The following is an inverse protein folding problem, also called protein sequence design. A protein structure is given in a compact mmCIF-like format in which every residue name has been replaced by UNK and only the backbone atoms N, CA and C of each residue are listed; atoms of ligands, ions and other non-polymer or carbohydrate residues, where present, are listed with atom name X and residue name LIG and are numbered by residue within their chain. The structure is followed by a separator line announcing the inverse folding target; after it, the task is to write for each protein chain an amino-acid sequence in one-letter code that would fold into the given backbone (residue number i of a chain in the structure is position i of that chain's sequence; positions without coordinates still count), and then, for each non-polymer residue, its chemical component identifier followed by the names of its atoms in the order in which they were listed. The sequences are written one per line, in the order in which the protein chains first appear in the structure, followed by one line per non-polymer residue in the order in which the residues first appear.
data_IF_270190053444
#
_entry.id   IF_270190053444
#
_cell.length_a   1.000
_cell.length_b   1.000
_cell.length_c   1.000
_cell.angle_alpha   90.00
_cell.angle_beta   90.00
_cell.angle_gamma   90.00
#
_symmetry.space_group_name_H-M   'P 1'
#
loop_
_entity.id
_entity.type
_entity.pdbx_description
1 polymer ?
#
# COMPACT_ATOMS: atom_id res chain seq x y z
N UNK A 1 9.79 -0.61 -31.81
CA UNK A 1 10.22 -2.39 -31.88
C UNK A 1 9.46 -2.91 -32.27
N UNK A 2 9.61 -3.25 -33.82
CA UNK A 2 8.20 -4.20 -34.03
C UNK A 2 8.27 -5.61 -34.12
N UNK A 3 9.35 -5.87 -33.34
CA UNK A 3 9.21 -7.74 -33.41
C UNK A 3 8.73 -7.91 -31.83
N UNK A 4 8.23 -9.10 -32.76
CA UNK A 4 7.80 -10.17 -31.09
C UNK A 4 9.02 -11.02 -30.46
N UNK A 5 9.39 -10.91 -29.24
CA UNK A 5 10.76 -11.33 -28.88
C UNK A 5 10.37 -12.66 -28.59
N UNK A 6 8.98 -13.39 -28.63
CA UNK A 6 8.65 -14.94 -28.20
C UNK A 6 8.84 -15.25 -29.63
N UNK A 7 9.66 -14.58 -30.96
CA UNK A 7 9.67 -15.53 -31.84
C UNK A 7 11.23 -15.55 -32.18
N UNK A 8 11.84 -16.13 -33.00
CA UNK A 8 13.07 -16.64 -33.89
C UNK A 8 13.36 -15.26 -34.32
N UNK A 9 13.19 -15.11 -35.23
CA UNK A 9 12.78 -13.78 -36.28
C UNK A 9 13.10 -12.35 -35.33
N UNK A 10 12.38 -12.49 -34.00
CA UNK A 10 11.80 -11.05 -33.35
C UNK A 10 12.97 -11.19 -32.01
N UNK A 11 13.47 -12.45 -31.63
CA UNK A 11 14.67 -12.16 -31.08
C UNK A 11 15.92 -12.06 -31.76
N UNK A 12 15.89 -12.21 -32.52
CA UNK A 12 17.29 -12.60 -33.53
C UNK A 12 17.51 -11.13 -34.19
N UNK A 13 16.60 -10.09 -34.14
CA UNK A 13 16.35 -8.73 -35.05
C UNK A 13 16.88 -7.75 -33.74
N UNK A 14 16.89 -8.15 -32.39
CA UNK A 14 17.63 -7.84 -31.24
C UNK A 14 19.07 -8.73 -30.66
N UNK A 15 19.43 -9.38 -32.05
CA UNK A 15 20.80 -9.81 -31.15
C UNK A 15 20.87 -10.45 -29.87
N UNK A 16 19.18 -11.73 -29.75
CA UNK A 16 19.41 -12.24 -28.56
C UNK A 16 18.43 -13.40 -29.52
N UNK A 17 19.10 -14.60 -29.25
CA UNK A 17 18.57 -16.22 -28.95
C UNK A 17 17.50 -16.39 -28.59
N UNK A 18 16.58 -17.66 -28.90
CA UNK A 18 15.17 -18.04 -27.99
C UNK A 18 15.91 -18.76 -26.63
N UNK A 19 17.13 -19.72 -26.72
CA UNK A 19 18.02 -19.76 -25.79
C UNK A 19 18.57 -19.22 -24.78
N UNK A 20 18.84 -17.55 -24.81
CA UNK A 20 18.97 -16.55 -23.78
C UNK A 20 17.69 -16.21 -23.19
N UNK A 21 16.58 -16.44 -24.14
CA UNK A 21 15.35 -15.69 -23.26
C UNK A 21 14.66 -17.30 -22.24
N UNK A 22 15.09 -18.33 -22.68
CA UNK A 22 14.88 -19.60 -21.78
C UNK A 22 14.06 -19.75 -20.62
N UNK A 23 12.88 -20.30 -20.62
CA UNK A 23 12.27 -19.83 -18.90
C UNK A 23 11.80 -18.42 -18.45
N UNK A 24 11.70 -17.66 -19.57
CA UNK A 24 10.86 -16.42 -19.58
C UNK A 24 10.01 -16.20 -20.82
N UNK A 25 8.88 -16.14 -20.35
CA UNK A 25 7.85 -15.58 -21.07
C UNK A 25 7.67 -13.80 -21.25
N UNK A 26 7.63 -13.54 -22.04
CA UNK A 26 7.69 -11.90 -22.78
C UNK A 26 5.92 -11.54 -23.09
N UNK A 27 5.61 -10.39 -22.81
CA UNK A 27 4.34 -9.81 -22.99
C UNK A 27 5.00 -8.28 -24.00
N UNK A 28 4.91 -8.29 -24.98
CA UNK A 28 4.93 -6.91 -25.51
C UNK A 28 3.57 -5.74 -25.48
N UNK A 29 4.11 -4.98 -25.07
CA UNK A 29 2.86 -3.75 -24.86
C UNK A 29 3.44 -2.42 -25.66
N UNK A 30 2.22 -1.98 -26.34
CA UNK A 30 2.55 -0.49 -27.37
C UNK A 30 2.39 0.13 -26.34
N UNK A 31 3.19 1.73 -26.38
CA UNK A 31 2.99 2.31 -25.69
C UNK A 31 2.86 4.25 -26.82
N UNK A 32 1.85 4.90 -26.02
CA UNK A 32 1.65 5.97 -26.45
C UNK A 32 2.39 7.10 -24.97
N UNK A 33 3.22 7.58 -25.68
CA UNK A 33 3.96 9.06 -24.49
C UNK A 33 2.87 9.70 -24.13
N UNK A 34 2.93 10.37 -23.09
CA UNK A 34 1.91 11.48 -22.13
C UNK A 34 2.45 11.61 -21.50
N UNK A 35 2.51 12.27 -20.24
CA UNK A 35 2.10 12.91 -18.84
C UNK A 35 2.09 11.90 -17.78
N UNK A 36 3.24 11.31 -17.05
CA UNK A 36 2.85 10.47 -16.06
C UNK A 36 1.80 10.78 -15.47
N UNK A 37 1.03 9.55 -14.92
CA UNK A 37 -0.17 9.54 -14.32
C UNK A 37 -0.03 8.99 -12.94
N UNK A 38 1.56 8.41 -12.40
CA UNK A 38 1.87 8.05 -11.04
C UNK A 38 1.42 8.94 -10.40
N UNK A 39 1.68 8.13 -8.93
CA UNK A 39 1.72 9.44 -7.87
C UNK A 39 3.16 9.17 -7.35
N UNK A 40 3.97 9.84 -8.04
CA UNK A 40 5.60 9.98 -8.19
C UNK A 40 5.22 11.33 -9.20
N UNK A 41 4.42 11.72 -9.65
CA UNK A 41 4.30 13.13 -10.39
C UNK A 41 3.61 13.97 -9.71
N UNK A 42 4.20 15.19 -9.40
CA UNK A 42 3.33 16.35 -8.64
C UNK A 42 2.35 16.94 -9.45
N UNK A 43 2.52 16.93 -10.66
CA UNK A 43 1.92 17.96 -12.02
C UNK A 43 0.73 16.99 -12.14
N UNK A 44 -0.45 17.77 -12.17
CA UNK A 44 -1.93 17.35 -12.81
C UNK A 44 -1.94 16.55 -14.52
N UNK A 45 -1.64 15.26 -14.58
CA UNK A 45 -1.24 15.42 -16.07
C UNK A 45 -2.88 15.17 -16.55
N UNK A 46 -2.67 16.02 -17.57
CA UNK A 46 -3.67 16.17 -18.88
C UNK A 46 -3.84 15.18 -20.14
N UNK A 47 -2.92 14.62 -20.37
CA UNK A 47 -2.64 13.39 -21.37
C UNK A 47 -1.72 12.46 -20.51
N UNK A 48 -2.37 11.81 -19.74
CA UNK A 48 -1.72 10.23 -19.92
C UNK A 48 -0.91 9.35 -20.55
N UNK A 49 -0.28 8.67 -20.13
CA UNK A 49 0.59 7.69 -21.28
C UNK A 49 -0.51 6.54 -20.84
N UNK A 50 -0.46 5.91 -22.89
CA UNK A 50 -1.84 5.26 -23.14
C UNK A 50 -0.87 3.63 -23.16
N UNK A 51 -1.01 2.05 -22.65
CA UNK A 51 -0.56 0.84 -23.09
C UNK A 51 -1.89 0.47 -23.92
N UNK A 52 -1.01 -0.22 -24.93
CA UNK A 52 -1.40 -0.63 -26.11
C UNK A 52 -1.57 -2.25 -25.10
N UNK A 53 -2.45 -3.29 -25.07
CA UNK A 53 -2.45 -4.81 -24.40
C UNK A 53 -2.77 -5.57 -24.83
N UNK A 54 -2.42 -6.78 -25.40
CA UNK A 54 -3.66 -8.05 -25.61
C UNK A 54 -4.46 -8.91 -24.30
N UNK A 55 -5.48 -8.23 -24.63
CA UNK A 55 -6.59 -8.78 -23.72
C UNK A 55 -6.91 -10.45 -23.11
N UNK A 56 -6.41 -11.05 -24.39
CA UNK A 56 -6.82 -12.55 -24.30
C UNK A 56 -5.70 -12.83 -23.38
N UNK A 57 -4.59 -12.82 -23.81
CA UNK A 57 -3.08 -12.81 -22.88
C UNK A 57 -3.08 -12.77 -21.40
N UNK A 58 -3.24 -11.45 -21.38
CA UNK A 58 -3.77 -11.17 -19.82
C UNK A 58 -4.52 -11.56 -19.16
N UNK A 59 -5.60 -12.33 -20.02
CA UNK A 59 -6.93 -13.20 -19.31
C UNK A 59 -6.38 -14.63 -18.88
N UNK A 60 -5.51 -15.03 -20.15
CA UNK A 60 -4.76 -16.07 -19.97
C UNK A 60 -4.19 -16.43 -19.09
N UNK A 61 -3.45 -15.46 -18.50
CA UNK A 61 -2.04 -15.51 -17.78
C UNK A 61 -2.85 -15.37 -16.31
N UNK A 62 -4.19 -14.88 -16.29
CA UNK A 62 -4.81 -14.07 -14.44
C UNK A 62 -4.14 -13.01 -14.18
N UNK A 63 -3.32 -12.50 -14.72
CA UNK A 63 -2.87 -10.89 -14.82
C UNK A 63 -3.66 -10.05 -14.10
N UNK A 64 -2.92 -9.65 -13.15
CA UNK A 64 -4.07 -8.52 -12.01
C UNK A 64 -5.05 -8.62 -11.51
N UNK A 65 -5.19 -8.25 -10.42
CA UNK A 65 -6.77 -8.07 -9.80
C UNK A 65 -7.48 -6.78 -9.75
N UNK A 66 -8.50 -6.66 -10.49
CA UNK A 66 -9.72 -6.20 -10.81
C UNK A 66 -9.98 -5.50 -9.57
N UNK A 67 -10.36 -4.45 -9.05
CA UNK A 67 -10.76 -3.77 -7.80
C UNK A 67 -12.25 -3.19 -8.27
N UNK A 68 -12.63 -2.69 -9.85
CA UNK A 68 -14.12 -2.24 -9.80
C UNK A 68 -14.02 -3.05 -11.55
N UNK A 69 -15.48 -2.77 -11.73
CA UNK A 69 -15.74 -3.22 -12.92
C UNK A 69 -17.09 -2.39 -13.46
N UNK A 70 -16.87 -1.36 -14.82
CA UNK A 70 -18.55 -0.90 -15.00
C UNK A 70 -19.74 -1.82 -15.36
N UNK A 71 -19.43 -2.90 -16.00
CA UNK A 71 -20.06 -3.63 -16.44
C UNK A 71 -19.96 -5.13 -15.99
N UNK A 72 -20.66 -5.96 -15.07
CA UNK A 72 -20.56 -7.02 -14.25
C UNK A 72 -20.50 -8.15 -15.27
N UNK A 73 -20.95 -8.07 -16.36
CA UNK A 73 -21.22 -9.15 -17.38
C UNK A 73 -19.48 -9.72 -17.46
N UNK A 74 -18.37 -8.96 -17.26
CA UNK A 74 -16.90 -9.71 -17.25
C UNK A 74 -16.26 -9.98 -16.02
N UNK A 75 -16.91 -10.02 -14.69
CA UNK A 75 -16.54 -10.36 -14.15
C UNK A 75 -15.31 -11.96 -13.77
N UNK A 76 -15.79 -12.65 -14.21
CA UNK A 76 -15.12 -13.92 -14.63
C UNK A 76 -14.16 -13.54 -15.87
N UNK A 77 -14.06 -12.70 -16.61
CA UNK A 77 -12.89 -12.00 -17.86
C UNK A 77 -12.42 -10.96 -17.77
N UNK A 78 -12.52 -10.39 -17.14
CA UNK A 78 -12.64 -8.80 -16.89
C UNK A 78 -11.98 -8.68 -17.75
N UNK A 79 -10.55 -8.66 -18.10
CA UNK A 79 -9.58 -8.26 -19.71
C UNK A 79 -10.55 -7.92 -20.25
N UNK A 80 -11.15 -8.42 -21.18
CA UNK A 80 -12.18 -8.84 -22.30
C UNK A 80 -13.30 -7.58 -22.41
N UNK A 81 -13.38 -7.22 -21.06
CA UNK A 81 -14.29 -5.51 -21.13
C UNK A 81 -13.36 -4.40 -22.53
N UNK A 82 -11.93 -4.43 -22.10
CA UNK A 82 -11.22 -3.65 -23.56
C UNK A 82 -11.65 -3.93 -24.35
N UNK A 83 -12.07 -5.26 -25.14
CA UNK A 83 -12.07 -5.53 -26.61
C UNK A 83 -14.16 -4.92 -26.61
N UNK A 84 -14.76 -4.36 -26.25
CA UNK A 84 -15.79 -3.95 -26.73
C UNK A 84 -16.33 -3.04 -27.14
N UNK A 85 -16.42 -3.03 -28.87
CA UNK A 85 -16.97 -1.97 -29.47
C UNK A 85 -18.35 -1.29 -28.80
N UNK A 86 -18.28 -0.04 -28.90
CA UNK A 86 -19.25 0.93 -27.67
C UNK A 86 -19.99 1.22 -28.75
N UNK A 87 -20.98 1.73 -28.35
CA UNK A 87 -22.23 2.49 -29.14
C UNK A 87 -22.04 4.03 -29.24
N UNK A 88 -21.16 4.28 -28.29
CA UNK A 88 -21.20 5.73 -28.03
C UNK A 88 -19.88 5.76 -28.90
N UNK A 89 -19.25 5.35 -28.99
CA UNK A 89 -17.63 5.48 -30.42
C UNK A 89 -16.83 5.47 -29.24
N UNK A 90 -16.91 5.25 -27.66
CA UNK A 90 -15.68 5.53 -27.18
C UNK A 90 -15.07 4.05 -26.77
N UNK A 91 -13.80 4.48 -26.73
CA UNK A 91 -12.58 3.29 -26.11
C UNK A 91 -12.60 2.79 -24.96
N UNK A 92 -13.16 1.72 -24.40
CA UNK A 92 -12.95 1.17 -23.40
C UNK A 92 -11.35 1.09 -22.88
N UNK A 93 -10.91 1.83 -21.65
CA UNK A 93 -10.18 1.23 -20.80
C UNK A 93 -9.61 1.26 -19.06
N UNK A 94 -8.86 0.24 -18.75
CA UNK A 94 -8.70 0.03 -17.61
C UNK A 94 -7.35 0.77 -16.82
N UNK A 95 -7.38 1.23 -15.70
CA UNK A 95 -5.98 1.83 -15.01
C UNK A 95 -6.30 1.55 -13.86
N UNK A 96 -5.22 1.56 -13.12
CA UNK A 96 -4.60 1.76 -11.89
C UNK A 96 -6.02 2.28 -11.13
N UNK A 97 -6.71 2.03 -9.94
CA UNK A 97 -7.42 2.93 -9.30
C UNK A 97 -6.86 4.11 -8.36
N UNK A 98 -5.70 3.85 -8.51
CA UNK A 98 -5.29 5.05 -7.31
C UNK A 98 -5.00 6.27 -8.27
N UNK A 99 -4.78 5.97 -9.75
CA UNK A 99 -4.27 6.85 -10.84
C UNK A 99 -6.06 7.42 -11.19
N UNK A 100 -6.82 6.53 -11.24
CA UNK A 100 -7.99 7.03 -11.62
C UNK A 100 -8.51 7.58 -10.62
N UNK A 101 -8.70 8.08 -9.75
CA UNK A 101 -8.81 8.64 -7.95
C UNK A 101 -8.33 9.71 -8.10
N UNK A 102 -7.53 9.20 -7.79
CA UNK A 102 -6.21 10.77 -6.71
C UNK A 102 -5.69 11.37 -7.91
N UNK A 103 -5.20 10.74 -9.26
CA UNK A 103 -4.34 11.54 -9.52
C UNK A 103 -4.84 12.46 -10.57
N UNK A 104 -5.94 11.42 -11.75
CA UNK A 104 -6.65 11.83 -12.76
C UNK A 104 -8.15 12.89 -11.74
N UNK A 105 -8.79 12.93 -11.07
CA UNK A 105 -9.87 13.04 -9.91
C UNK A 105 -10.92 13.02 -11.46
N UNK A 106 -10.61 11.33 -11.38
CA UNK A 106 -12.34 10.45 -11.97
C UNK A 106 -12.66 9.33 -11.44
N UNK A 107 -14.12 8.92 -12.32
CA UNK A 107 -14.86 7.65 -11.28
C UNK A 107 -14.77 6.76 -12.42
N UNK A 108 -15.20 5.40 -12.34
CA UNK A 108 -15.58 4.75 -13.38
C UNK A 108 -16.43 5.50 -13.64
N UNK A 109 -16.02 4.74 -15.31
CA UNK A 109 -17.48 5.43 -15.99
C UNK A 109 -17.29 6.54 -17.14
N UNK A 110 -16.41 7.48 -16.41
CA UNK A 110 -16.10 8.71 -16.82
C UNK A 110 -14.43 8.79 -18.20
N UNK A 111 -14.81 9.56 -18.86
CA UNK A 111 -14.09 9.78 -20.09
C UNK A 111 -12.85 10.37 -19.98
N UNK A 112 -11.64 10.27 -20.95
CA UNK A 112 -10.42 11.24 -21.00
C UNK A 112 -10.69 11.33 -22.60
N UNK A 113 -10.09 12.26 -23.15
CA UNK A 113 -9.79 13.24 -24.39
C UNK A 113 -8.58 12.93 -24.93
N UNK A 114 -7.79 12.69 -25.69
CA UNK A 114 -6.99 12.59 -26.36
C UNK A 114 -6.87 13.49 -27.58
N UNK A 115 -5.95 13.77 -28.23
CA UNK A 115 -5.53 14.05 -29.85
C UNK A 115 -4.77 12.54 -30.70
N UNK A 116 -5.16 12.35 -31.19
CA UNK A 116 -4.11 11.84 -32.20
C UNK A 116 -3.44 12.33 -33.41
N UNK A 117 -2.24 11.63 -34.06
CA UNK A 117 -1.70 12.57 -34.94
C UNK A 117 -2.09 12.96 -35.66
N UNK A 118 -3.55 12.37 -36.30
CA UNK A 118 -4.24 13.23 -37.54
C UNK A 118 -5.72 14.16 -37.14
N UNK A 119 -4.82 14.71 -35.89
CA UNK A 119 -5.68 15.86 -34.77
C UNK A 119 -7.10 15.52 -34.90
N UNK A 120 -7.34 14.24 -34.88
CA UNK A 120 -8.66 13.64 -34.24
C UNK A 120 -8.75 13.45 -32.92
N UNK A 121 -9.98 14.01 -32.07
CA UNK A 121 -10.37 13.56 -30.60
C UNK A 121 -10.88 11.72 -30.45
N UNK A 122 -10.56 11.12 -29.75
CA UNK A 122 -10.36 10.26 -29.12
C UNK A 122 -10.66 10.31 -27.82
N UNK A 123 -11.87 9.69 -27.89
CA UNK A 123 -12.87 10.02 -26.29
C UNK A 123 -12.10 8.22 -25.18
N UNK A 124 -11.71 8.18 -24.49
CA UNK A 124 -11.18 7.13 -24.17
C UNK A 124 -12.47 6.74 -22.31
N UNK A 125 -12.82 6.02 -22.33
CA UNK A 125 -14.01 5.70 -21.20
C UNK A 125 -13.38 4.79 -20.29
N UNK A 126 -12.93 5.15 -18.79
CA UNK A 126 -12.49 4.26 -17.86
C UNK A 126 -13.91 3.08 -17.56
N UNK A 127 -13.91 1.76 -18.23
CA UNK A 127 -14.89 1.08 -17.79
C UNK A 127 -14.27 -0.18 -17.19
N UNK A 128 -12.90 -0.21 -16.21
CA UNK A 128 -12.43 -0.91 -15.25
C UNK A 128 -11.38 0.18 -14.38
N UNK A 129 -11.06 -0.58 -12.81
CA UNK A 129 -9.98 -0.42 -11.95
C UNK A 129 -9.27 -1.17 -11.53
N UNK A 130 -7.85 -1.45 -12.17
CA UNK A 130 -7.06 -2.63 -11.01
C UNK A 130 -6.78 -2.13 -10.17
N UNK A 131 -6.84 -3.02 -8.92
CA UNK A 131 -6.06 -3.03 -7.36
C UNK A 131 -4.41 -2.79 -8.40
N UNK A 132 -3.92 -1.89 -7.02
CA UNK A 132 -1.99 -1.30 -7.06
C UNK A 132 -1.39 -2.40 -7.87
N UNK A 133 -0.77 -1.62 -8.51
CA UNK A 133 -0.31 -2.41 -9.69
C UNK A 133 0.96 -1.59 -10.51
N UNK A 134 2.21 -2.15 -11.02
CA UNK A 134 3.13 -1.81 -11.28
C UNK A 134 2.68 -1.13 -13.10
N UNK A 135 1.30 -1.44 -13.32
CA UNK A 135 0.83 -0.32 -14.25
C UNK A 135 0.23 0.98 -13.72
N UNK A 136 0.26 1.37 -12.48
CA UNK A 136 0.20 2.69 -12.14
C UNK A 136 0.80 3.79 -13.30
N UNK A 137 -0.21 4.90 -13.29
CA UNK A 137 0.71 5.70 -14.56
C UNK A 137 0.21 5.79 -15.55
N UNK A 138 -0.53 4.72 -16.08
CA UNK A 138 -0.57 4.25 -17.42
C UNK A 138 -2.01 4.46 -17.74
N UNK A 139 -2.62 5.00 -18.86
CA UNK A 139 -4.36 3.78 -18.81
C UNK A 139 -4.07 3.11 -20.29
N UNK A 140 -4.90 1.94 -19.66
CA UNK A 140 -4.99 0.80 -20.58
C UNK A 140 -6.10 0.78 -21.61
N UNK A 141 -5.64 0.41 -23.08
CA UNK A 141 -6.30 -0.11 -24.23
C UNK A 141 -6.32 -1.15 -24.73
N UNK A 142 -7.20 -2.03 -25.18
CA UNK A 142 -6.85 -3.00 -25.95
C UNK A 142 -5.77 -2.75 -27.76
N UNK A 143 -4.91 -3.78 -28.07
CA UNK A 143 -4.08 -3.40 -28.82
C UNK A 143 -5.00 -2.94 -30.08
N UNK A 144 -6.07 -3.91 -29.86
CA UNK A 144 -6.99 -3.30 -31.39
C UNK A 144 -7.55 -1.71 -31.46
N UNK A 145 -7.81 -1.67 -30.62
CA UNK A 145 -8.00 0.01 -30.46
C UNK A 145 -6.73 0.92 -30.43
N UNK A 146 -5.92 0.58 -30.09
CA UNK A 146 -4.46 1.11 -30.20
C UNK A 146 -4.14 1.31 -31.16
N UNK A 147 -4.08 0.44 -31.89
CA UNK A 147 -3.65 0.34 -34.04
C UNK A 147 -4.49 1.19 -34.42
N UNK A 148 -6.00 0.99 -34.12
CA UNK A 148 -7.03 1.92 -34.83
C UNK A 148 -7.02 3.45 -34.80
N UNK A 149 -6.91 3.79 -33.15
CA UNK A 149 -7.00 5.30 -32.85
C UNK A 149 -5.57 5.63 -33.09
N UNK A 150 -4.57 4.94 -32.69
CA UNK A 150 -2.99 5.81 -32.96
C UNK A 150 -2.36 5.21 -33.85
N UNK A 151 -2.38 5.45 -34.99
CA UNK A 151 -1.42 4.51 -35.88
C UNK A 151 -0.27 5.06 -36.57
N UNK A 152 -0.04 6.10 -36.06
CA UNK A 152 1.69 7.04 -36.28
C UNK A 152 2.26 6.29 -35.11
N UNK A 153 1.67 5.56 -34.31
CA UNK A 153 2.58 5.10 -33.30
C UNK A 153 3.24 3.10 -33.60
N UNK A 154 4.36 3.15 -34.33
CA UNK A 154 5.01 1.88 -34.57
C UNK A 154 5.59 1.12 -33.51
N UNK A 155 5.26 -0.35 -33.29
CA UNK A 155 5.25 -1.09 -32.67
C UNK A 155 5.27 -1.45 -30.83
N UNK A 156 6.16 -2.27 -29.89
CA UNK A 156 6.42 -2.37 -29.05
C UNK A 156 7.46 -1.26 -28.35
N UNK A 157 7.13 -1.05 -27.26
CA UNK A 157 8.21 -0.41 -26.36
C UNK A 157 7.95 -0.58 -24.95
N UNK A 158 7.24 -1.01 -24.38
CA UNK A 158 7.55 -1.72 -23.15
C UNK A 158 7.05 -3.62 -23.14
N UNK A 159 7.93 -4.16 -22.26
CA UNK A 159 7.92 -5.44 -22.22
C UNK A 159 7.69 -5.96 -20.84
N UNK A 160 6.62 -6.52 -20.52
CA UNK A 160 6.56 -7.81 -19.01
C UNK A 160 7.34 -8.69 -19.97
N UNK A 161 8.72 -9.16 -18.36
CA UNK A 161 8.87 -10.14 -18.65
C UNK A 161 8.82 -11.44 -17.55
N UNK A 162 8.50 -11.96 -17.41
CA UNK A 162 8.28 -13.70 -16.73
C UNK A 162 9.10 -14.11 -16.68
N UNK A 163 10.15 -14.65 -15.78
CA UNK A 163 10.89 -15.16 -15.81
C UNK A 163 10.79 -16.35 -14.38
N UNK A 164 12.00 -17.42 -14.60
CA UNK A 164 11.77 -18.48 -13.25
C UNK A 164 12.48 -17.59 -12.40
N UNK A 165 12.49 -18.12 -11.00
CA UNK A 165 13.26 -17.07 -9.79
C UNK A 165 14.94 -17.29 -10.05
N UNK A 166 14.81 -18.95 -10.36
CA UNK A 166 15.98 -18.94 -10.86
C UNK A 166 17.19 -18.86 -12.25
N UNK A 167 16.23 -18.49 -12.89
CA UNK A 167 16.90 -17.90 -14.36
C UNK A 167 16.82 -16.23 -14.67
N UNK A 168 15.74 -15.51 -13.76
CA UNK A 168 15.77 -14.20 -14.02
C UNK A 168 16.78 -13.39 -14.02
N UNK A 169 17.82 -13.20 -12.87
CA UNK A 169 19.23 -12.60 -12.88
C UNK A 169 19.79 -12.86 -14.84
N UNK A 170 20.31 -14.09 -15.16
CA UNK A 170 20.44 -14.34 -16.44
C UNK A 170 19.77 -14.16 -17.65
N UNK A 171 18.25 -13.94 -17.63
CA UNK A 171 17.42 -13.27 -18.60
C UNK A 171 17.60 -11.95 -18.53
N UNK A 172 17.46 -11.37 -17.55
CA UNK A 172 17.83 -9.80 -17.33
C UNK A 172 18.66 -9.42 -17.86
N UNK A 173 20.38 -10.40 -18.00
CA UNK A 173 21.55 -9.47 -18.51
C UNK A 173 21.46 -9.64 -19.85
N UNK A 174 20.66 -10.91 -20.30
CA UNK A 174 20.97 -11.47 -21.66
C UNK A 174 20.16 -10.04 -22.67
N UNK A 175 18.92 -9.84 -22.15
CA UNK A 175 17.82 -8.27 -22.28
C UNK A 175 18.67 -6.94 -22.33
N UNK A 176 19.48 -6.98 -21.01
CA UNK A 176 20.22 -5.49 -20.86
C UNK A 176 21.13 -5.58 -22.12
N UNK A 177 22.12 -6.60 -22.07
CA UNK A 177 22.80 -6.57 -23.48
C UNK A 177 22.34 -6.84 -25.19
N UNK A 178 21.42 -7.18 -25.08
CA UNK A 178 20.79 -7.38 -26.73
C UNK A 178 19.87 -5.95 -27.00
N UNK A 179 19.01 -5.76 -26.07
CA UNK A 179 18.72 -4.30 -26.12
C UNK A 179 19.42 -2.88 -26.02
N UNK A 180 21.06 -2.88 -25.21
CA UNK A 180 22.25 -1.64 -25.10
C UNK A 180 21.65 -0.87 -25.74
N UNK A 181 21.90 -0.81 -27.01
CA UNK A 181 21.84 -0.23 -28.58
C UNK A 181 20.08 0.65 -28.33
N UNK A 182 19.87 0.12 -27.89
CA UNK A 182 17.97 0.73 -27.86
C UNK A 182 17.85 1.40 -26.51
N UNK A 183 18.82 1.69 -25.89
CA UNK A 183 18.60 2.21 -24.21
C UNK A 183 17.55 1.39 -23.00
N UNK A 184 17.53 0.57 -23.50
CA UNK A 184 16.39 -0.44 -22.54
C UNK A 184 16.44 -0.22 -20.77
N UNK A 185 15.93 -0.05 -20.24
CA UNK A 185 15.27 0.39 -19.06
C UNK A 185 15.07 -1.18 -18.63
N UNK A 186 15.36 -1.74 -17.71
CA UNK A 186 15.37 -3.11 -16.81
C UNK A 186 15.42 -2.52 -15.37
N UNK A 187 13.83 -2.57 -14.84
CA UNK A 187 13.42 -2.86 -13.84
C UNK A 187 12.16 -4.02 -13.30
N UNK A 188 13.32 -4.74 -11.77
CA UNK A 188 11.87 -5.94 -11.67
C UNK A 188 10.94 -5.09 -11.49
N UNK A 189 9.88 -5.83 -11.14
CA UNK A 189 8.58 -6.00 -10.91
C UNK A 189 8.17 -5.20 -9.49
N UNK A 190 9.02 -6.12 -8.23
CA UNK A 190 9.58 -5.58 -7.29
C UNK A 190 10.26 -4.08 -6.70
N UNK A 191 10.75 -3.64 -7.46
CA UNK A 191 11.60 -2.24 -7.59
C UNK A 191 10.58 -1.35 -7.94
N UNK A 192 10.04 -1.44 -8.89
CA UNK A 192 9.15 -0.91 -9.63
C UNK A 192 7.98 -0.70 -8.70
N UNK A 193 7.08 -1.65 -8.06
CA UNK A 193 6.45 -1.45 -7.14
C UNK A 193 6.39 -1.42 -5.56
N UNK A 194 7.75 -1.26 -5.17
CA UNK A 194 8.34 -0.51 -3.85
C UNK A 194 8.46 0.85 -4.27
N UNK A 195 8.76 1.68 -5.10
CA UNK A 195 8.91 2.78 -5.62
C UNK A 195 7.92 3.51 -5.49
N UNK A 196 6.44 3.02 -6.05
CA UNK A 196 5.63 4.14 -5.93
C UNK A 196 5.08 3.66 -4.52
N UNK A 197 5.08 2.66 -3.50
CA UNK A 197 4.67 2.44 -2.40
C UNK A 197 5.45 3.54 -1.28
N UNK A 198 6.58 3.80 -2.30
CA UNK A 198 7.70 4.97 -1.24
C UNK A 198 6.81 6.05 -0.53
N UNK A 199 6.24 6.49 -1.45
CA UNK A 199 5.16 7.86 -0.92
C UNK A 199 4.43 7.82 0.03
N UNK A 200 3.64 6.67 -0.19
CA UNK A 200 2.53 5.83 0.73
C UNK A 200 2.99 5.45 1.74
N UNK A 201 4.35 4.69 1.95
CA UNK A 201 5.06 4.43 3.28
C UNK A 201 5.68 5.55 3.86
N UNK A 202 6.19 7.02 3.19
CA UNK A 202 6.89 7.48 3.94
C UNK A 202 5.29 8.54 4.38
N UNK A 203 4.58 8.98 4.38
CA UNK A 203 3.52 9.27 4.63
C UNK A 203 2.82 8.76 5.95
N UNK A 204 2.40 7.52 6.08
CA UNK A 204 1.98 6.57 7.03
C UNK A 204 2.90 6.03 7.97
N UNK A 205 4.50 6.54 7.80
CA UNK A 205 5.30 6.66 8.54
C UNK A 205 5.12 7.71 9.54
N UNK A 206 4.87 8.93 8.92
CA UNK A 206 4.93 10.21 9.75
C UNK A 206 3.78 10.02 10.75
N UNK A 207 2.69 9.70 10.12
CA UNK A 207 1.71 9.22 11.07
C UNK A 207 1.89 8.22 12.33
N UNK A 208 2.25 7.23 11.91
CA UNK A 208 2.71 6.08 12.42
C UNK A 208 3.88 6.59 13.75
N UNK A 209 4.65 7.35 13.29
CA UNK A 209 5.95 7.97 14.07
C UNK A 209 4.62 9.00 15.46
N UNK A 210 3.88 9.43 14.49
CA UNK A 210 3.40 10.95 15.70
C UNK A 210 2.66 10.34 16.59
N UNK A 211 1.60 8.84 16.21
CA UNK A 211 1.32 8.08 17.07
C UNK A 211 1.73 7.44 18.25
N UNK A 212 3.22 7.18 17.51
CA UNK A 212 4.08 6.66 18.46
C UNK A 212 4.37 7.16 19.45
N UNK A 213 5.03 8.53 19.37
CA UNK A 213 4.89 9.99 20.09
C UNK A 213 3.78 9.92 20.91
N UNK A 214 2.62 9.92 20.46
CA UNK A 214 1.33 10.19 21.61
C UNK A 214 1.43 9.46 22.41
N UNK A 215 1.13 7.84 22.05
CA UNK A 215 1.84 6.54 23.12
C UNK A 215 2.58 6.78 24.34
N UNK A 216 3.93 7.44 23.84
CA UNK A 216 4.59 7.72 24.90
C UNK A 216 4.28 8.65 25.32
N UNK A 217 4.13 9.34 25.52
CA UNK A 217 3.53 10.92 26.07
C UNK A 217 2.07 10.65 26.97
N UNK A 218 1.24 9.64 26.24
CA UNK A 218 0.03 9.14 27.15
C UNK A 218 0.20 7.86 28.11
N UNK A 219 1.53 7.15 28.28
CA UNK A 219 1.76 6.29 28.89
C UNK A 219 2.84 7.09 30.22
N UNK A 220 3.66 8.35 29.39
CA UNK A 220 4.41 8.60 30.78
C UNK A 220 3.33 9.65 31.85
N UNK A 221 2.72 10.45 31.14
CA UNK A 221 1.45 11.15 31.61
C UNK A 221 0.46 10.12 32.81
N UNK A 222 0.26 8.95 32.27
CA UNK A 222 -0.52 8.14 33.06
C UNK A 222 0.13 7.72 34.47
N UNK A 223 1.94 7.34 33.92
CA UNK A 223 2.44 7.36 34.84
C UNK A 223 2.89 8.64 35.97
N UNK A 224 2.68 9.60 35.83
CA UNK A 224 2.64 11.25 36.44
C UNK A 224 1.06 11.29 37.02
N UNK A 225 0.14 10.73 36.78
CA UNK A 225 -1.27 10.86 37.48
C UNK A 225 -1.63 10.02 38.56
N UNK A 226 -0.89 8.13 37.74
CA UNK A 226 -0.52 7.35 38.93
C UNK A 226 0.12 7.91 40.25
N UNK A 227 1.23 8.20 40.18
CA UNK A 227 2.16 8.96 41.34
C UNK A 227 1.60 9.92 41.76
N UNK A 228 1.34 10.70 41.76
CA UNK A 228 -0.20 11.65 41.87
C UNK A 228 -0.55 10.84 43.18
N UNK A 229 -1.54 9.41 42.26
CA UNK A 229 -2.60 9.10 43.26
C UNK A 229 -1.87 8.90 44.50
N UNK A 230 -0.78 7.93 44.25
CA UNK A 230 -0.15 6.96 45.17
C UNK A 230 0.32 8.07 46.83
N UNK A 231 0.96 9.15 45.59
CA UNK A 231 1.57 10.30 46.92
C UNK A 231 0.15 11.06 47.60
N UNK A 232 -0.94 11.13 46.84
CA UNK A 232 -2.27 11.71 48.07
C UNK A 232 -2.11 10.43 49.05
N UNK A 233 -2.64 9.36 48.73
CA UNK A 233 -2.93 8.19 49.63
C UNK A 233 -1.63 7.76 50.63
N UNK A 234 -0.50 8.26 51.02
CA UNK A 234 0.75 8.01 51.40
C UNK A 234 0.33 7.73 52.82
N UNK A 235 -0.52 8.36 53.37
CA UNK A 235 -0.93 8.39 55.02
C UNK A 235 -1.65 6.63 55.28
N UNK A 236 -2.33 6.64 54.42
CA UNK A 236 -3.23 5.50 54.01
C UNK A 236 -2.55 3.74 54.24
N UNK A 237 -1.51 4.49 53.07
CA UNK A 237 -0.24 3.35 52.99
C UNK A 237 0.52 2.98 53.75
N UNK A 238 0.81 4.25 54.81
CA UNK A 238 1.39 4.14 56.17
C UNK A 238 1.23 3.63 57.30
N UNK A 239 -0.59 3.64 57.37
CA UNK A 239 -1.25 2.99 58.44
C UNK A 239 -0.84 1.06 58.11
N UNK A 240 -1.55 1.09 56.79
CA UNK A 240 -1.18 -0.16 56.42
C UNK A 240 0.06 -1.10 56.39
N UNK A 241 0.93 -0.30 56.59
CA UNK A 241 2.36 -0.85 56.94
C UNK A 241 2.45 -0.57 58.73
N UNK A 242 2.01 0.21 59.63
CA UNK A 242 1.75 0.15 60.94
C UNK A 242 1.24 -0.98 61.52
N UNK A 243 0.15 -1.22 60.64
CA UNK A 243 -0.75 -2.58 61.40
C UNK A 243 0.54 -4.04 60.91
N UNK A 244 1.48 -4.00 60.13
CA UNK A 244 2.49 -5.13 59.65
C UNK A 244 2.12 -5.49 58.09
N UNK A 245 1.58 -4.68 57.50
CA UNK A 245 1.56 -5.18 55.84
C UNK A 245 3.02 -4.91 55.24
N UNK A 246 3.14 -6.07 54.22
CA UNK A 246 4.78 -5.95 53.89
C UNK A 246 4.88 -5.03 52.66
N UNK A 247 5.70 -4.40 52.16
CA UNK A 247 6.33 -3.30 51.07
C UNK A 247 5.40 -4.03 49.97
N UNK A 248 5.78 -5.29 49.76
CA UNK A 248 5.34 -6.39 48.56
C UNK A 248 4.01 -6.26 48.91
N UNK A 249 3.44 -6.42 49.79
CA UNK A 249 1.85 -6.91 49.40
C UNK A 249 0.71 -5.13 49.36
N UNK A 250 1.61 -4.24 49.62
CA UNK A 250 1.22 -2.59 49.71
C UNK A 250 1.23 -2.50 48.40
N UNK A 251 2.53 -2.95 47.38
CA UNK A 251 2.75 -2.57 46.23
C UNK A 251 1.63 -3.79 44.98
N UNK A 252 1.41 -4.59 45.73
CA UNK A 252 0.53 -5.50 44.44
C UNK A 252 -0.62 -4.73 44.81
N UNK A 253 -1.27 -4.39 45.71
CA UNK A 253 -2.74 -3.83 46.07
C UNK A 253 -2.70 -2.17 45.13
N UNK A 254 -1.82 -1.75 45.15
CA UNK A 254 -1.89 -0.49 44.59
C UNK A 254 -1.40 -0.42 42.88
N UNK A 255 -0.59 -1.91 42.67
CA UNK A 255 -0.86 -2.32 40.97
C UNK A 255 -1.90 -2.75 40.84
N UNK A 256 -2.44 -3.85 41.50
CA UNK A 256 -3.40 -3.91 40.91
C UNK A 256 -5.01 -3.66 40.60
N UNK A 257 -5.30 -2.53 41.39
CA UNK A 257 -5.96 -1.03 41.36
C UNK A 257 -5.85 -0.39 39.91
N UNK A 258 -4.63 0.06 39.88
CA UNK A 258 -4.39 0.79 38.92
C UNK A 258 -4.43 0.28 37.16
N UNK A 259 -4.26 -1.35 37.12
CA UNK A 259 -4.10 -2.49 36.85
C UNK A 259 -5.20 -2.43 35.83
N UNK A 260 -6.71 -2.40 36.40
CA UNK A 260 -8.03 -2.75 36.07
C UNK A 260 -8.33 -1.27 35.57
N UNK A 261 -8.03 -0.08 35.85
CA UNK A 261 -8.01 1.00 35.32
C UNK A 261 -7.24 1.14 33.58
N UNK A 262 -6.32 0.85 33.40
CA UNK A 262 -5.72 0.49 32.21
C UNK A 262 -6.57 -0.60 31.05
N UNK A 263 -6.72 -1.63 32.13
CA UNK A 263 -7.35 -2.63 30.93
C UNK A 263 -8.48 -1.83 30.45
N UNK A 264 -9.80 -1.17 31.14
CA UNK A 264 -10.79 -0.66 31.01
C UNK A 264 -10.62 0.69 30.06
N UNK A 265 -9.20 1.50 30.16
CA UNK A 265 -9.04 2.38 29.30
C UNK A 265 -8.42 1.94 27.78
N UNK A 266 -7.75 0.77 27.93
CA UNK A 266 -7.03 0.08 26.59
C UNK A 266 -8.34 -0.41 25.73
N UNK A 267 -9.42 -1.31 27.09
CA UNK A 267 -10.70 -1.83 26.29
C UNK A 267 -11.52 -0.96 25.39
N UNK A 268 -11.86 0.64 25.81
CA UNK A 268 -12.55 1.30 25.49
C UNK A 268 -11.66 1.73 24.28
N UNK A 269 -10.26 2.27 24.59
CA UNK A 269 -10.08 3.59 23.02
C UNK A 269 -9.87 2.24 21.93
N UNK A 270 -9.39 0.40 22.20
CA UNK A 270 -9.08 -0.19 21.37
C UNK A 270 -10.89 -0.39 20.50
N UNK A 271 -11.79 -0.30 21.42
CA UNK A 271 -13.10 -0.20 20.96
C UNK A 271 -13.26 0.94 19.83
N UNK A 272 -13.26 2.02 20.26
CA UNK A 272 -13.11 3.21 19.40
C UNK A 272 -12.81 3.51 18.57
N UNK A 273 -11.29 3.16 18.32
CA UNK A 273 -10.06 2.83 17.10
C UNK A 273 -10.87 1.51 16.38
N UNK A 274 -11.29 0.85 16.79
CA UNK A 274 -12.16 0.21 15.94
C UNK A 274 -13.64 0.56 14.66
N UNK A 275 -13.95 1.02 15.61
CA UNK A 275 -15.36 1.68 15.38
C UNK A 275 -14.74 2.91 14.17
N UNK A 276 -13.83 3.64 14.23
CA UNK A 276 -13.32 4.37 13.36
C UNK A 276 -12.59 3.73 11.81
N UNK A 277 -11.77 2.81 12.18
CA UNK A 277 -11.24 1.89 11.43
C UNK A 277 -12.51 1.08 10.42
N UNK A 278 -13.86 0.88 10.71
CA UNK A 278 -15.01 -0.15 10.30
C UNK A 278 -14.86 0.08 9.05
N UNK A 279 -15.40 1.46 8.48
CA UNK A 279 -15.59 1.56 6.94
C UNK A 279 -14.74 1.61 6.31
N UNK A 280 -13.39 1.61 6.16
CA UNK A 280 -12.02 1.18 5.74
C UNK A 280 -11.91 -0.29 5.16
N UNK A 281 -12.33 -0.95 6.76
CA UNK A 281 -12.48 -2.59 6.60
C UNK A 281 -13.17 -3.33 5.40
N UNK A 282 -14.25 -2.00 5.17
CA UNK A 282 -15.15 -2.82 4.36
C UNK A 282 -15.02 -2.67 2.64
N UNK A 283 -14.31 -1.95 2.57
CA UNK A 283 -13.40 -1.03 1.30
C UNK A 283 -12.86 -1.89 1.31
N UNK A 284 -11.20 -1.89 1.75
CA UNK A 284 -9.99 -2.18 1.59
C UNK A 284 -10.07 -3.84 1.01
N UNK A 285 -8.96 -4.20 -0.32
CA UNK A 285 -8.85 -5.13 -0.36
C UNK A 285 -7.53 -5.68 -0.04
N UNK A 286 -7.12 -4.95 0.90
CA UNK A 286 -5.83 -5.21 1.54
C UNK A 286 -6.11 -6.25 2.40
N UNK A 287 -5.60 -7.04 3.18
CA UNK A 287 -5.49 -8.06 4.56
C UNK A 287 -5.35 -7.17 5.52
N UNK A 288 -6.50 -7.39 6.42
CA UNK A 288 -6.07 -6.58 7.45
C UNK A 288 -4.52 -7.03 8.58
N UNK A 289 -4.00 -6.22 9.15
CA UNK A 289 -2.82 -6.19 9.79
C UNK A 289 -2.67 -6.68 10.81
N UNK A 290 -3.79 -7.95 11.06
CA UNK A 290 -3.76 -8.18 12.70
C UNK A 290 -2.77 -8.56 13.19
N UNK A 291 -1.21 -8.54 13.22
CA UNK A 291 0.03 -9.02 13.20
C UNK A 291 0.49 -8.14 13.66
N UNK A 292 0.56 -6.09 13.07
CA UNK A 292 1.07 -5.14 13.64
C UNK A 292 0.03 -4.58 14.17
N UNK A 293 -1.15 -4.94 14.40
CA UNK A 293 -2.13 -4.11 15.42
C UNK A 293 -1.59 -5.02 16.87
N UNK A 294 -1.57 -6.41 16.77
CA UNK A 294 -0.91 -6.81 18.12
C UNK A 294 -0.21 -6.60 18.37
N UNK A 295 0.80 -6.56 17.88
CA UNK A 295 2.27 -6.09 18.44
C UNK A 295 2.17 -4.65 19.17
N UNK A 296 1.38 -3.64 18.32
CA UNK A 296 1.49 -2.31 18.59
C UNK A 296 0.78 -2.65 20.17
N UNK A 297 -0.55 -2.71 20.61
CA UNK A 297 -1.41 -3.21 21.25
C UNK A 297 -0.65 -4.01 22.47
N UNK A 298 -0.17 -4.57 22.58
CA UNK A 298 0.96 -5.27 23.23
C UNK A 298 2.59 -4.32 23.65
N UNK A 299 2.72 -4.05 22.89
CA UNK A 299 3.83 -2.64 23.13
C UNK A 299 3.63 -1.34 24.14
N UNK A 300 2.17 -1.00 24.03
CA UNK A 300 1.29 -0.21 24.53
C UNK A 300 1.25 -0.57 26.16
N UNK A 301 0.63 -1.90 26.12
CA UNK A 301 -0.29 -2.44 27.25
C UNK A 301 1.74 -2.56 28.36
N UNK A 302 2.53 -3.21 27.80
CA UNK A 302 3.59 -3.07 28.09
C UNK A 302 4.31 -1.54 28.37
N UNK A 303 4.20 -0.93 27.81
CA UNK A 303 4.44 0.89 28.28
C UNK A 303 3.64 1.19 29.74
N UNK A 304 2.42 1.21 29.59
CA UNK A 304 1.77 1.51 30.72
C UNK A 304 1.93 0.54 32.03
N UNK A 305 2.36 -0.65 31.88
CA UNK A 305 3.01 -1.61 32.86
C UNK A 305 3.94 -1.06 33.54
N UNK A 306 4.96 -0.92 32.67
CA UNK A 306 6.27 -0.37 33.04
C UNK A 306 6.08 1.12 33.76
N UNK A 307 5.34 2.22 33.18
CA UNK A 307 5.30 3.23 34.03
C UNK A 307 4.13 3.40 35.14
N UNK A 308 3.13 2.63 34.89
CA UNK A 308 2.39 1.88 36.66
C UNK A 308 3.66 1.84 37.42
N UNK A 309 4.46 0.60 37.56
CA UNK A 309 4.98 -0.11 38.15
C UNK A 309 6.42 1.09 38.64
N UNK A 310 7.00 1.66 38.06
CA UNK A 310 8.08 2.49 38.15
C UNK A 310 7.40 4.04 38.92
N UNK A 311 6.03 4.51 38.70
CA UNK A 311 5.23 5.47 39.57
C UNK A 311 5.04 4.83 40.90
N UNK A 312 4.82 4.07 41.20
CA UNK A 312 4.23 3.22 42.20
C UNK A 312 5.51 2.44 43.24
N UNK A 313 6.74 2.54 42.75
CA UNK A 313 7.78 2.19 43.37
C UNK A 313 8.21 3.43 43.48
N UNK A 314 8.60 4.62 43.19
CA UNK A 314 9.19 5.81 42.99
C UNK A 314 8.07 6.67 43.85
N UNK A 315 6.89 6.60 44.32
CA UNK A 315 5.89 6.99 45.51
C UNK A 315 5.97 6.35 46.86
N UNK A 316 6.80 5.34 46.95
CA UNK A 316 6.56 4.54 47.94
C UNK A 316 7.72 3.75 48.37
N UNK A 317 8.73 4.50 47.56
CA UNK A 317 10.31 5.17 48.40
C UNK A 317 10.13 6.16 49.62
N UNK A 318 10.96 5.41 50.19
CA UNK A 318 11.26 6.86 51.17
C UNK A 318 10.58 5.76 52.80
N UNK A 319 10.64 6.70 53.82
CA UNK A 319 10.28 6.48 55.66
C UNK A 319 8.70 7.06 55.42
N UNK A 320 7.99 5.73 55.25
CA UNK A 320 6.02 6.03 55.14
C UNK A 320 5.72 6.64 56.07
N UNK A 321 6.60 6.33 57.42
CA UNK A 321 6.31 6.46 58.70
C UNK A 321 6.37 8.20 59.50
N UNK A 322 7.14 8.56 58.27
CA UNK A 322 7.25 10.12 58.28
C UNK A 322 5.89 10.48 57.88
N UNK A 323 5.65 10.10 57.09
CA UNK A 323 4.19 10.74 56.55
C UNK A 323 3.11 11.09 57.78
N UNK A 324 3.39 9.89 59.29
CA UNK A 324 2.13 9.93 60.16
C UNK A 324 2.81 11.07 60.76
N UNK A 325 3.82 11.79 60.76
CA UNK A 325 4.45 12.61 61.74
C UNK A 325 4.06 14.28 60.72
N UNK A 326 3.36 14.09 60.12
CA UNK A 326 3.21 15.71 59.45
C UNK A 326 1.44 15.97 59.24
N UNK A 327 0.59 15.14 59.57
CA UNK A 327 -0.42 15.18 59.93
C UNK A 327 -0.47 15.61 60.86
#
# INVERSE_FOLDING_TARGET
ILHDLNTEKGAEAYALTLDDLKGADVVPMRFLEGDDASCLNLNRPQMPQVLGVNPEEFQKRGSFTFAQLLDKKYENEPWRILEEDREDGTVPAVADQNTVMWILHKALGDTLTYINGRGERVQVRIVGTLASSILQGNIIISEKHFIDKFPDVSGYRTFLVDAEPGTMKGVSKNLAFGLQDYGVRIDTTAEKLASFNVVENTYLSIFQSLGGLGMILGSLGLGVVVLRNVLERRGELALLRAVGFRYGQILKIVLFEHWWLVILGLVIGTLSGLVSVLPAIGSAHHPFPYVSLSLTLLGMVASCLIWTYLAAIFALRGPLLNALRNE
#
